data_IF_192203248884
#
_entry.id   IF_192203248884
#
_cell.length_a   1.000
_cell.length_b   1.000
_cell.length_c   1.000
_cell.angle_alpha   90.00
_cell.angle_beta   90.00
_cell.angle_gamma   90.00
#
_symmetry.space_group_name_H-M   'P 1'
#
loop_
_entity.id
_entity.type
_entity.pdbx_description
1 polymer ?
#
# COMPACT_ATOMS: atom_id res chain seq x y z
N UNK A 1 12.50 -21.92 16.58
CA UNK A 1 12.38 -21.37 15.65
C UNK A 1 11.84 -19.84 15.33
N UNK A 2 12.62 -18.76 15.41
CA UNK A 2 12.68 -17.26 15.39
C UNK A 2 11.01 -16.84 15.28
N UNK A 3 10.55 -16.61 15.72
CA UNK A 3 9.13 -16.31 15.45
C UNK A 3 9.05 -14.07 15.01
N UNK A 4 9.02 -14.54 13.73
CA UNK A 4 9.67 -13.05 13.01
C UNK A 4 8.23 -12.37 13.19
N UNK A 5 8.64 -11.42 14.42
CA UNK A 5 7.29 -10.47 14.57
C UNK A 5 6.82 -9.57 13.44
N UNK A 6 5.82 -10.61 12.48
CA UNK A 6 5.72 -9.84 11.30
C UNK A 6 4.38 -8.69 11.18
N UNK A 7 4.97 -7.90 10.66
CA UNK A 7 4.04 -6.66 11.06
C UNK A 7 3.00 -6.61 9.50
N UNK A 8 1.35 -6.44 10.15
CA UNK A 8 0.69 -6.91 9.11
C UNK A 8 0.56 -5.87 8.21
N UNK A 9 -0.05 -6.45 7.11
CA UNK A 9 -0.44 -5.54 5.45
C UNK A 9 -1.71 -4.39 5.75
N UNK A 10 -1.97 -4.18 5.09
CA UNK A 10 -2.95 -3.28 4.49
C UNK A 10 -2.53 -2.64 3.01
N UNK A 11 -3.51 -3.11 2.03
CA UNK A 11 -3.55 -2.99 0.81
C UNK A 11 -4.99 -2.11 0.91
N UNK A 12 -4.04 -1.08 -0.51
CA UNK A 12 -5.12 0.24 -1.04
C UNK A 12 -5.19 -0.32 -2.92
N UNK A 13 -6.11 -0.82 -2.99
CA UNK A 13 -6.35 -0.80 -4.73
C UNK A 13 -7.29 0.59 -4.97
N UNK A 14 -6.73 0.87 -5.98
CA UNK A 14 -7.29 2.01 -6.64
C UNK A 14 -6.91 2.48 -8.10
N UNK A 15 -7.97 3.28 -8.72
CA UNK A 15 -7.53 3.61 -10.04
C UNK A 15 -6.84 4.79 -10.04
N UNK A 16 -5.17 4.95 -10.45
CA UNK A 16 -4.15 6.10 -10.36
C UNK A 16 -4.92 7.54 -10.81
N UNK A 17 -6.06 7.54 -11.88
CA UNK A 17 -7.19 8.90 -12.28
C UNK A 17 -7.49 9.45 -10.93
N UNK A 18 -7.75 8.92 -10.01
CA UNK A 18 -8.95 9.25 -9.10
C UNK A 18 -7.47 9.57 -7.81
N UNK A 19 -6.02 9.58 -8.70
CA UNK A 19 -5.24 10.66 -7.55
C UNK A 19 -4.06 11.31 -8.49
N UNK A 20 -4.48 11.98 -9.50
CA UNK A 20 -3.96 13.29 -10.10
C UNK A 20 -4.13 14.34 -10.47
N UNK A 21 -5.21 14.37 -9.61
CA UNK A 21 -5.37 16.08 -9.35
C UNK A 21 -4.75 16.94 -8.74
N UNK A 22 -4.75 18.14 -9.39
CA UNK A 22 -3.65 19.26 -8.92
C UNK A 22 -4.01 19.38 -7.43
N UNK A 23 -5.87 19.80 -7.42
CA UNK A 23 -6.34 19.81 -6.04
C UNK A 23 -5.81 18.63 -5.06
N UNK A 24 -5.45 19.59 -4.18
CA UNK A 24 -5.31 17.89 -3.14
C UNK A 24 -6.42 16.82 -2.25
N UNK A 25 -7.43 18.10 -1.91
CA UNK A 25 -8.56 17.38 -2.05
C UNK A 25 -9.17 16.50 -2.56
N UNK A 26 -8.90 16.29 -3.87
CA UNK A 26 -9.38 15.54 -4.60
C UNK A 26 -8.31 13.96 -4.95
N UNK A 27 -7.05 14.43 -4.15
CA UNK A 27 -6.33 13.26 -4.67
C UNK A 27 -6.49 12.20 -3.46
N UNK A 28 -7.63 11.72 -3.70
CA UNK A 28 -8.02 10.29 -2.61
C UNK A 28 -7.00 9.44 -2.06
N UNK A 29 -6.14 8.92 -2.49
CA UNK A 29 -5.42 7.80 -2.22
C UNK A 29 -4.15 8.84 -1.03
N UNK A 30 -4.06 9.72 -1.28
CA UNK A 30 -3.24 10.94 -0.66
C UNK A 30 -3.85 11.03 0.43
N UNK A 31 -4.92 11.35 0.23
CA UNK A 31 -5.82 12.05 1.92
C UNK A 31 -5.79 10.65 2.27
N UNK A 32 -6.29 9.20 2.18
CA UNK A 32 -6.31 8.39 2.51
C UNK A 32 -4.99 7.98 3.75
N UNK A 33 -4.00 7.94 3.14
CA UNK A 33 -2.73 7.80 3.28
C UNK A 33 -2.18 8.47 4.34
N UNK A 34 -2.85 10.42 4.52
CA UNK A 34 -2.40 10.91 5.91
C UNK A 34 -3.66 10.24 7.20
N UNK A 35 -3.93 9.70 7.06
CA UNK A 35 -4.85 8.84 7.82
C UNK A 35 -3.96 7.72 8.47
N UNK A 36 -3.43 6.95 7.69
CA UNK A 36 -2.74 5.73 7.87
C UNK A 36 -1.67 5.95 8.42
N UNK A 37 -0.49 6.84 7.79
CA UNK A 37 0.47 7.59 8.17
C UNK A 37 0.84 7.02 9.95
N UNK A 38 0.39 7.38 10.89
CA UNK A 38 0.33 7.41 12.16
C UNK A 38 0.25 5.69 12.69
N UNK A 39 -0.16 4.71 11.85
CA UNK A 39 -0.14 3.49 11.42
C UNK A 39 1.12 2.86 11.35
N UNK A 40 1.27 3.48 10.31
CA UNK A 40 3.07 3.42 9.66
C UNK A 40 4.09 4.12 10.66
N UNK A 41 3.58 4.61 10.70
CA UNK A 41 5.21 5.69 11.72
C UNK A 41 4.99 4.25 12.66
N UNK A 42 3.96 4.12 13.45
CA UNK A 42 3.64 3.58 14.69
C UNK A 42 4.59 2.05 14.56
N UNK A 43 4.34 1.27 13.63
CA UNK A 43 4.82 0.06 13.05
C UNK A 43 3.55 -0.56 13.46
N UNK A 44 2.50 -0.50 13.35
CA UNK A 44 0.91 -1.14 13.50
C UNK A 44 0.74 -1.58 12.32
N UNK A 45 0.92 -1.31 10.99
CA UNK A 45 0.75 -1.85 10.18
C UNK A 45 1.23 -1.60 8.89
N UNK A 46 2.09 -2.01 8.01
CA UNK A 46 2.66 -1.57 6.98
C UNK A 46 1.24 -1.41 5.56
N UNK A 47 1.93 -0.30 5.27
CA UNK A 47 0.47 0.52 4.09
C UNK A 47 1.25 0.41 2.51
N UNK A 48 0.40 -0.40 1.89
CA UNK A 48 0.70 -0.65 0.47
C UNK A 48 0.28 -0.40 -0.85
N UNK A 49 0.72 0.18 -1.90
CA UNK A 49 -0.28 0.48 -2.76
C UNK A 49 0.37 0.51 -4.39
N UNK A 50 0.03 0.66 -5.32
CA UNK A 50 0.27 0.45 -6.77
C UNK A 50 1.67 1.58 -6.88
N UNK A 51 1.57 3.00 -6.05
CA UNK A 51 2.60 3.80 -6.66
C UNK A 51 3.64 3.65 -6.26
N UNK A 52 4.10 2.50 -4.88
CA UNK A 52 5.38 2.18 -4.85
C UNK A 52 5.90 1.31 -5.57
N UNK A 53 5.46 0.86 -7.46
CA UNK A 53 5.92 -1.07 -7.76
C UNK A 53 5.88 -0.60 -8.90
N UNK A 54 5.75 0.56 -9.58
CA UNK A 54 6.41 0.87 -11.08
C UNK A 54 7.04 0.26 -11.99
N UNK A 55 7.13 -1.65 -11.73
CA UNK A 55 8.25 -2.11 -12.37
C UNK A 55 7.65 -3.38 -12.98
N UNK A 56 7.50 -3.35 -14.28
CA UNK A 56 7.39 -4.79 -15.18
C UNK A 56 6.55 -5.98 -15.06
N UNK A 57 6.24 -7.01 -15.56
CA UNK A 57 5.91 -8.25 -16.01
C UNK A 57 5.95 -9.16 -14.65
N UNK A 58 7.06 -9.07 -13.87
CA UNK A 58 7.35 -9.51 -13.29
C UNK A 58 6.17 -9.65 -11.52
N UNK A 59 5.80 -8.20 -11.86
CA UNK A 59 4.51 -7.95 -10.71
C UNK A 59 3.74 -8.47 -10.57
N UNK A 60 3.00 -9.59 -11.51
CA UNK A 60 1.55 -10.18 -11.15
C UNK A 60 2.52 -11.80 -10.35
N UNK A 61 3.49 -12.03 -9.66
CA UNK A 61 3.81 -12.74 -9.39
C UNK A 61 4.53 -11.92 -7.58
N UNK A 62 5.08 -10.68 -7.96
CA UNK A 62 5.35 -10.22 -6.09
C UNK A 62 3.68 -9.71 -5.60
N UNK A 63 3.19 -9.03 -6.41
CA UNK A 63 1.42 -8.72 -5.94
C UNK A 63 1.04 -10.26 -5.24
N UNK A 64 1.27 -11.60 -5.88
CA UNK A 64 0.94 -12.85 -5.74
C UNK A 64 1.10 -13.19 -4.13
N UNK A 65 2.47 -13.01 -3.86
CA UNK A 65 3.61 -13.41 -3.25
C UNK A 65 3.14 -12.07 -1.85
N UNK A 66 3.13 -10.76 -2.18
CA UNK A 66 2.77 -9.91 -1.15
C UNK A 66 1.73 -10.06 -0.63
N UNK A 67 0.60 -10.60 -1.14
CA UNK A 67 -1.07 -10.22 -1.13
C UNK A 67 -1.28 -11.50 0.35
N UNK A 68 -0.26 -12.33 0.29
CA UNK A 68 -0.39 -13.40 1.60
C UNK A 68 -0.30 -13.44 2.76
N UNK A 69 0.45 -11.79 3.07
CA UNK A 69 0.80 -11.06 4.44
C UNK A 69 -0.47 -9.95 4.39
N UNK A 70 -1.46 -10.04 4.19
CA UNK A 70 -2.21 -8.70 3.88
C UNK A 70 -3.32 -9.08 4.43
N UNK A 71 -3.74 -8.16 5.45
CA UNK A 71 -5.21 -8.69 6.46
C UNK A 71 -6.06 -7.43 6.30
N UNK A 72 -6.10 -6.53 5.83
CA UNK A 72 -7.29 -5.78 5.16
C UNK A 72 -6.78 -4.87 3.52
N UNK A 73 -7.62 -5.18 2.73
CA UNK A 73 -7.95 -4.12 1.80
C UNK A 73 -8.70 -3.02 1.92
N UNK A 74 -8.25 -1.77 1.37
CA UNK A 74 -8.93 -0.75 0.99
C UNK A 74 -9.21 -0.37 -0.60
N UNK A 75 -10.72 -0.67 -0.74
CA UNK A 75 -10.85 -0.41 -2.44
C UNK A 75 -11.57 1.33 -2.31
N UNK A 76 -10.81 2.12 -3.16
CA UNK A 76 -10.87 3.21 -3.83
C UNK A 76 -11.95 3.28 -4.72
N UNK A 77 -13.42 3.13 -4.74
CA UNK A 77 -13.94 2.77 -5.72
C UNK A 77 -14.63 4.16 -6.44
N UNK A 78 -14.36 4.08 -8.00
CA UNK A 78 -14.81 5.34 -8.65
C UNK A 78 -15.59 4.77 -10.02
N UNK A 79 -15.79 5.40 -10.97
CA UNK A 79 -15.98 4.97 -12.08
C UNK A 79 -14.65 4.69 -12.89
N UNK A 80 -13.37 5.46 -13.36
CA UNK A 80 -12.17 4.77 -13.22
C UNK A 80 -11.55 3.45 -12.82
N UNK A 81 -12.22 3.31 -11.52
CA UNK A 81 -11.92 2.24 -10.72
C UNK A 81 -12.50 0.90 -11.59
N UNK A 82 -13.71 0.91 -11.76
CA UNK A 82 -14.47 -0.27 -12.53
C UNK A 82 -14.49 -0.23 -13.58
N UNK A 83 -14.06 0.68 -14.45
CA UNK A 83 -13.37 0.68 -15.81
C UNK A 83 -11.84 0.14 -16.26
N UNK A 84 -10.90 0.16 -14.57
CA UNK A 84 -9.85 -0.09 -15.34
C UNK A 84 -9.50 -1.89 -15.39
N UNK A 85 -9.00 -1.83 -16.82
CA UNK A 85 -8.85 -3.00 -17.10
C UNK A 85 -7.80 -3.91 -16.36
N UNK A 86 -6.85 -2.97 -15.51
CA UNK A 86 -5.74 -3.51 -14.86
C UNK A 86 -6.04 -4.01 -13.49
N UNK A 87 -7.11 -3.13 -12.75
CA UNK A 87 -7.61 -4.07 -11.56
C UNK A 87 -8.31 -4.81 -11.91
N UNK A 88 -9.26 -4.52 -12.81
CA UNK A 88 -10.34 -5.85 -13.18
C UNK A 88 -9.35 -7.41 -13.80
N UNK A 89 -8.15 -7.21 -14.25
CA UNK A 89 -7.65 -8.30 -14.70
C UNK A 89 -6.42 -8.81 -13.84
N UNK A 90 -5.87 -8.28 -12.73
CA UNK A 90 -5.02 -8.58 -12.13
C UNK A 90 -5.20 -8.04 -10.61
N UNK A 91 -5.15 -6.82 -10.41
CA UNK A 91 -5.78 -6.96 -8.70
C UNK A 91 -6.44 -7.41 -7.69
N UNK A 92 -7.31 -7.24 -8.77
CA UNK A 92 -8.91 -7.72 -7.93
C UNK A 92 -9.03 -8.74 -7.24
N UNK A 93 -9.46 -9.63 -8.65
CA UNK A 93 -9.05 -10.96 -8.63
C UNK A 93 -8.24 -12.04 -7.71
N UNK A 94 -7.06 -11.53 -7.35
CA UNK A 94 -6.06 -12.27 -6.44
C UNK A 94 -6.58 -11.85 -5.22
N UNK A 95 -7.02 -10.24 -4.93
CA UNK A 95 -7.62 -9.67 -4.14
C UNK A 95 -8.92 -10.38 -3.27
N UNK A 96 -9.64 -10.77 -4.01
CA UNK A 96 -10.91 -11.63 -3.91
C UNK A 96 -10.62 -13.09 -3.94
N UNK A 97 -9.77 -13.88 -4.14
CA UNK A 97 -9.54 -14.91 -3.76
C UNK A 97 -8.48 -15.01 -2.42
N UNK A 98 -7.53 -14.15 -2.04
CA UNK A 98 -7.20 -13.77 -0.58
C UNK A 98 -8.26 -13.66 0.28
N UNK A 99 -9.76 -12.39 0.28
CA UNK A 99 -10.55 -12.85 0.99
C UNK A 99 -11.54 -14.17 1.10
N UNK A 100 -11.25 -14.83 0.19
CA UNK A 100 -12.35 -16.13 0.37
C UNK A 100 -11.08 -17.16 1.33
N UNK A 101 -10.11 -17.21 0.66
CA UNK A 101 -8.94 -18.19 1.06
C UNK A 101 -8.19 -18.12 2.47
N UNK A 102 -8.16 -17.04 2.77
CA UNK A 102 -7.02 -16.33 3.90
C UNK A 102 -7.83 -15.24 4.55
N UNK A 103 -9.06 -15.19 4.31
CA UNK A 103 -10.27 -13.96 5.29
C UNK A 103 -9.91 -12.87 5.59
N UNK A 104 -9.12 -12.01 4.33
CA UNK A 104 -8.64 -10.74 4.14
C UNK A 104 -9.85 -10.03 3.97
N UNK A 105 -10.24 -8.91 5.19
CA UNK A 105 -10.93 -8.01 4.97
C UNK A 105 -11.11 -6.72 4.41
N UNK A 106 -11.98 -6.27 3.09
CA UNK A 106 -11.89 -6.15 2.02
C UNK A 106 -12.71 -4.97 2.80
N UNK A 107 -12.66 -3.17 2.44
CA UNK A 107 -13.49 -1.84 2.76
C UNK A 107 -13.34 -1.18 1.71
N UNK A 108 -14.59 -1.12 1.01
CA UNK A 108 -15.17 -0.21 0.06
C UNK A 108 -14.94 0.84 0.50
N UNK A 109 -14.56 2.22 -0.52
CA UNK A 109 -14.89 3.37 -0.13
C UNK A 109 -15.62 3.84 -1.39
N UNK A 110 -16.80 4.62 -1.22
CA UNK A 110 -17.44 5.04 -2.75
C UNK A 110 -16.67 6.58 -2.80
N UNK A 111 -15.83 6.62 -4.15
CA UNK A 111 -14.92 8.18 -4.40
C UNK A 111 -16.35 9.40 -4.95
N UNK A 112 -16.73 8.54 -5.94
CA UNK A 112 -17.61 8.79 -6.98
C UNK A 112 -19.20 7.80 -7.33
N UNK A 113 -20.03 8.53 -7.71
CA UNK A 113 -21.15 8.13 -9.01
C UNK A 113 -20.94 7.21 -9.97
N UNK A 114 -20.65 5.90 -9.25
CA UNK A 114 -20.65 4.92 -10.71
C UNK A 114 -21.66 3.63 -10.61
N UNK A 115 -21.03 2.90 -11.24
CA UNK A 115 -22.21 1.43 -11.50
C UNK A 115 -21.65 0.37 -10.33
N UNK A 116 -21.83 1.16 -9.41
CA UNK A 116 -20.56 0.35 -8.27
C UNK A 116 -21.80 -1.47 -7.59
N UNK A 117 -23.04 -1.08 -7.99
CA UNK A 117 -24.16 -2.70 -7.07
C UNK A 117 -24.74 -3.38 -8.97
N UNK A 118 -24.35 -2.39 -9.70
CA UNK A 118 -24.22 -3.32 -10.99
C UNK A 118 -22.84 -4.29 -11.59
N UNK A 119 -21.93 -3.49 -10.99
CA UNK A 119 -20.41 -3.92 -11.70
C UNK A 119 -20.35 -5.94 -11.14
N UNK A 120 -20.11 -6.51 -11.79
CA UNK A 120 -19.52 -7.65 -11.68
C UNK A 120 -17.82 -8.23 -12.09
N UNK A 121 -17.72 -9.00 -10.83
CA UNK A 121 -15.99 -9.21 -10.80
C UNK A 121 -15.94 -10.84 -11.37
N UNK A 122 -15.44 -11.62 -12.10
CA UNK A 122 -15.33 -12.85 -11.83
C UNK A 122 -13.71 -13.40 -11.18
N UNK A 123 -13.41 -14.39 -10.32
CA UNK A 123 -12.01 -14.92 -9.64
C UNK A 123 -12.03 -16.26 -9.52
N UNK A 124 -10.97 -16.91 -9.59
CA UNK A 124 -9.61 -16.40 -9.44
C UNK A 124 -9.11 -15.89 -10.61
N UNK A 125 -9.30 -16.17 -11.95
CA UNK A 125 -9.75 -15.86 -13.07
C UNK A 125 -10.47 -14.71 -13.60
N UNK A 126 -9.98 -13.47 -13.88
CA UNK A 126 -11.25 -12.58 -14.65
C UNK A 126 -12.03 -12.86 -15.82
N UNK A 127 -11.64 -13.78 -16.78
CA UNK A 127 -12.50 -14.04 -17.67
C UNK A 127 -13.63 -15.38 -17.46
N UNK A 128 -12.98 -16.50 -17.09
CA UNK A 128 -13.62 -17.91 -16.83
C UNK A 128 -13.82 -18.46 -15.69
N UNK A 129 -13.44 -17.25 -14.39
CA UNK A 129 -13.60 -17.75 -12.84
C UNK A 129 -14.57 -18.31 -12.34
N UNK A 130 -14.70 -19.57 -11.96
CA UNK A 130 -15.99 -20.06 -11.60
C UNK A 130 -16.93 -19.23 -10.35
N UNK A 131 -15.70 -18.35 -9.80
CA UNK A 131 -16.75 -17.49 -8.74
C UNK A 131 -17.30 -16.25 -9.22
N UNK A 132 -18.03 -15.84 -9.16
CA UNK A 132 -18.57 -14.27 -9.29
C UNK A 132 -19.01 -13.33 -8.06
N UNK A 133 -18.75 -12.27 -8.25
CA UNK A 133 -18.86 -11.77 -7.33
C UNK A 133 -19.16 -10.19 -7.49
N UNK A 134 -20.64 -9.97 -6.66
CA UNK A 134 -20.79 -8.28 -7.25
C UNK A 134 -20.77 -7.29 -6.05
N UNK A 135 -19.67 -5.85 -5.97
CA UNK A 135 -19.16 -5.27 -4.99
C UNK A 135 -19.96 -4.92 -4.17
N UNK A 136 -21.20 -4.64 -4.60
CA UNK A 136 -22.67 -4.33 -3.60
C UNK A 136 -22.76 -5.00 -2.59
N UNK A 137 -22.68 -6.46 -2.62
CA UNK A 137 -22.47 -7.23 -1.46
C UNK A 137 -21.27 -7.32 -0.22
N UNK A 138 -20.45 -6.28 -1.08
CA UNK A 138 -19.34 -6.17 0.34
C UNK A 138 -19.80 -4.52 1.10
N UNK A 139 -19.53 -4.76 2.92
CA UNK A 139 -19.47 -3.75 3.65
C UNK A 139 -19.40 -2.08 3.64
N UNK A 140 -19.51 -1.56 2.90
CA UNK A 140 -19.03 -0.23 2.18
C UNK A 140 -18.43 0.64 3.44
N UNK A 141 -17.76 1.46 3.27
CA UNK A 141 -17.59 3.15 4.03
C UNK A 141 -18.91 3.57 4.27
N UNK A 142 -18.73 4.34 3.05
CA UNK A 142 -20.01 5.30 3.09
C UNK A 142 -21.20 4.60 2.00
N UNK A 143 -22.21 5.19 1.86
CA UNK A 143 -23.24 5.28 0.98
C UNK A 143 -22.93 5.41 -0.62
N UNK A 144 -22.85 4.07 -1.08
CA UNK A 144 -23.22 4.37 -2.41
C UNK A 144 -23.86 5.43 -3.32
N UNK A 145 -25.06 5.93 -2.56
CA UNK A 145 -25.92 7.00 -2.85
C UNK A 145 -25.51 8.33 -2.57
N UNK A 146 -24.32 8.24 -1.83
CA UNK A 146 -23.52 9.27 -0.89
C UNK A 146 -21.78 9.09 -1.12
N UNK A 147 -21.25 9.68 -2.11
CA UNK A 147 -20.19 9.13 -2.42
C UNK A 147 -19.35 10.60 -1.92
N UNK A 148 -17.97 10.00 -1.40
CA UNK A 148 -17.37 11.15 -0.77
C UNK A 148 -17.00 12.55 -1.74
N UNK A 149 -17.26 12.52 -2.84
CA UNK A 149 -17.03 13.53 -3.79
C UNK A 149 -18.52 14.37 -3.73
N UNK A 150 -19.51 14.00 -3.29
CA UNK A 150 -20.90 14.80 -2.91
C UNK A 150 -20.74 15.62 -1.68
N UNK A 151 -20.12 15.24 -0.64
CA UNK A 151 -20.16 15.45 0.82
C UNK A 151 -19.29 16.63 0.88
N UNK A 152 -19.18 17.76 1.98
CA UNK A 152 -18.07 18.31 2.44
C UNK A 152 -17.19 17.66 2.75
N UNK A 153 -15.95 18.64 2.74
CA UNK A 153 -14.45 17.81 2.85
C UNK A 153 -14.48 17.58 4.44
N UNK A 154 -15.13 18.35 5.55
CA UNK A 154 -14.98 17.73 6.83
C UNK A 154 -15.73 16.97 6.91
N UNK A 155 -16.94 16.54 6.07
CA UNK A 155 -17.06 14.44 6.67
C UNK A 155 -16.90 13.77 5.82
N UNK A 156 -16.32 14.11 4.53
CA UNK A 156 -15.26 13.36 3.92
C UNK A 156 -14.42 12.19 5.25
N UNK A 157 -13.70 13.29 5.95
CA UNK A 157 -12.93 13.46 6.43
C UNK A 157 -12.91 12.30 7.56
N UNK A 158 -14.55 12.29 8.42
CA UNK A 158 -14.90 11.37 9.15
C UNK A 158 -14.73 10.20 8.40
N UNK A 159 -15.10 10.01 7.31
CA UNK A 159 -15.30 8.96 6.56
C UNK A 159 -13.94 7.97 6.67
N UNK A 160 -12.88 9.01 6.50
CA UNK A 160 -11.53 8.47 6.24
C UNK A 160 -11.03 8.48 7.63
N UNK A 161 -11.32 8.47 8.24
CA UNK A 161 -10.81 8.94 10.01
C UNK A 161 -11.43 6.89 10.15
N UNK A 162 -12.89 6.78 9.83
CA UNK A 162 -13.72 5.67 10.55
C UNK A 162 -13.25 4.58 9.93
N UNK A 163 -12.28 4.57 8.72
CA UNK A 163 -11.86 3.64 8.03
C UNK A 163 -10.72 3.30 8.19
N UNK A 164 -9.71 4.30 8.77
CA UNK A 164 -8.48 3.71 9.31
C UNK A 164 -8.43 3.21 10.87
N UNK A 165 -9.78 3.58 11.45
CA UNK A 165 -9.97 3.38 12.71
C UNK A 165 -10.39 1.77 12.96
N UNK A 166 -11.16 1.78 12.05
CA UNK A 166 -11.36 0.20 11.10
C UNK A 166 -10.36 -1.08 10.87
N UNK A 167 -9.89 -0.08 10.53
CA UNK A 167 -8.34 -1.13 9.89
C UNK A 167 -7.92 -1.36 11.20
N UNK A 168 -6.94 -0.25 11.99
CA UNK A 168 -6.39 -0.49 13.41
C UNK A 168 -7.29 -1.68 14.10
N UNK A 169 -8.09 -1.63 14.18
CA UNK A 169 -9.28 -2.55 14.78
C UNK A 169 -8.69 -4.13 14.42
N UNK A 170 -8.78 -4.14 13.28
CA UNK A 170 -8.73 -5.49 12.28
C UNK A 170 -7.35 -5.71 12.19
N UNK A 171 -6.00 -4.93 12.16
CA UNK A 171 -4.52 -5.17 12.44
C UNK A 171 -4.50 -5.71 13.94
N UNK A 172 -5.08 -5.37 14.98
CA UNK A 172 -4.85 -5.78 16.14
C UNK A 172 -5.74 -6.89 16.92
N UNK A 173 -7.03 -7.19 15.83
CA UNK A 173 -7.16 -8.21 16.52
C UNK A 173 -6.67 -9.70 16.20
N UNK A 174 -6.24 -9.66 15.23
CA UNK A 174 -4.84 -10.85 15.17
C UNK A 174 -4.03 -11.02 15.43
N UNK A 175 -3.50 -9.45 16.29
CA UNK A 175 -1.95 -9.92 17.24
C UNK A 175 -2.78 -10.62 18.81
N UNK A 176 -3.76 -10.05 18.96
CA UNK A 176 -4.57 -10.57 19.88
C UNK A 176 -4.84 -12.33 19.65
N UNK A 177 -5.72 -12.71 18.45
CA UNK A 177 -5.48 -14.51 18.47
C UNK A 177 -4.14 -14.94 18.23
N UNK A 178 -3.05 -14.13 17.76
CA UNK A 178 -1.79 -15.02 17.44
C UNK A 178 -1.22 -15.21 18.89
N UNK A 179 -1.29 -14.39 19.62
CA UNK A 179 -0.30 -13.78 20.94
C UNK A 179 -1.43 -15.27 21.30
N UNK A 180 -3.01 -15.60 21.98
CA UNK A 180 -3.54 -16.81 22.34
C UNK A 180 -3.70 -18.18 21.86
N UNK A 181 -2.74 -18.40 20.98
CA UNK A 181 -2.50 -19.49 20.43
C UNK A 181 -0.61 -19.85 20.84
N UNK A 182 -0.05 -18.94 21.31
CA UNK A 182 1.38 -19.06 22.18
C UNK A 182 1.02 -19.39 23.39
N UNK A 183 0.24 -18.77 24.50
CA UNK A 183 -0.20 -19.44 25.63
C UNK A 183 -0.72 -20.89 25.90
N UNK A 184 -1.55 -21.65 24.87
CA UNK A 184 -2.27 -22.68 24.66
C UNK A 184 -1.10 -23.72 25.10
N UNK A 185 0.20 -23.55 25.09
CA UNK A 185 1.37 -24.89 25.05
C UNK A 185 1.83 -24.96 26.13
N UNK A 186 1.38 -24.22 27.68
CA UNK A 186 1.94 -23.90 28.81
C UNK A 186 0.68 -23.94 29.84
N UNK A 187 0.17 -25.13 30.31
CA UNK A 187 -0.21 -25.62 31.81
C UNK A 187 -1.26 -24.56 31.74
N UNK A 188 -2.54 -25.69 32.47
CA UNK A 188 -3.55 -25.87 33.00
C UNK A 188 -3.35 -25.19 34.31
N UNK A 189 -3.20 -24.27 34.84
CA UNK A 189 -4.11 -23.95 36.14
C UNK A 189 -3.83 -22.29 36.45
N UNK A 190 -4.71 -21.70 36.93
CA UNK A 190 -5.00 -20.32 37.67
C UNK A 190 -4.88 -18.80 36.60
N UNK A 191 -6.35 -18.79 36.23
CA UNK A 191 -6.34 -17.57 35.91
C UNK A 191 -6.41 -16.36 37.36
N UNK A 192 -5.33 -15.50 37.34
CA UNK A 192 -5.62 -14.30 37.54
C UNK A 192 -5.30 -13.14 37.08
N UNK A 193 -6.46 -12.25 36.19
CA UNK A 193 -6.14 -11.25 35.35
C UNK A 193 -5.33 -9.86 36.11
N UNK A 194 -4.05 -9.84 35.45
CA UNK A 194 -3.77 -8.20 35.47
C UNK A 194 -3.33 -7.96 34.49
N UNK A 195 -3.90 -6.46 34.44
CA UNK A 195 -3.74 -5.57 33.06
C UNK A 195 -1.84 -5.23 33.35
N UNK A 196 -1.05 -5.66 32.11
CA UNK A 196 0.12 -5.32 32.14
C UNK A 196 0.13 -4.23 31.29
N UNK A 197 0.96 -3.17 30.98
CA UNK A 197 1.49 -2.37 30.55
C UNK A 197 2.50 -3.17 29.69
N UNK A 198 2.82 -2.86 28.48
CA UNK A 198 4.42 -3.70 28.01
C UNK A 198 5.54 -2.38 28.15
N UNK A 199 6.32 -2.95 28.97
CA UNK A 199 7.74 -2.02 29.47
C UNK A 199 8.18 -1.07 28.59
N UNK A 200 8.53 -0.34 28.84
CA UNK A 200 8.98 1.24 28.12
C UNK A 200 10.85 0.55 27.39
N UNK A 201 11.24 -0.24 27.95
CA UNK A 201 12.76 -0.39 28.23
C UNK A 201 12.72 -1.60 26.53
N UNK A 202 12.15 -2.54 26.97
CA UNK A 202 11.78 -3.46 25.67
C UNK A 202 12.07 -2.38 23.87
N UNK A 203 10.92 -1.45 24.51
CA UNK A 203 10.65 -0.43 23.11
C UNK A 203 12.13 0.29 22.68
N UNK A 204 13.12 0.82 23.18
CA UNK A 204 14.15 1.12 23.53
C UNK A 204 15.24 0.45 22.20
N UNK A 205 15.10 -0.67 22.95
CA UNK A 205 16.32 -1.77 22.06
C UNK A 205 15.74 -1.91 20.51
N UNK A 206 14.43 -1.76 20.24
CA UNK A 206 14.16 -2.00 18.94
C UNK A 206 14.29 -0.88 18.14
N UNK A 207 13.78 0.25 18.33
CA UNK A 207 13.66 1.36 18.08
C UNK A 207 15.53 1.56 17.53
N UNK A 208 16.32 1.30 18.20
CA UNK A 208 18.23 1.46 18.17
C UNK A 208 18.68 0.51 16.97
N UNK A 209 17.61 -0.42 16.90
CA UNK A 209 18.60 -1.44 16.11
C UNK A 209 17.35 -1.63 14.73
N UNK A 210 16.62 -0.98 14.69
CA UNK A 210 16.01 -0.42 13.46
C UNK A 210 16.05 0.54 12.46
N UNK A 211 16.36 1.49 13.65
CA UNK A 211 16.93 3.55 12.85
C UNK A 211 18.39 2.68 12.88
N UNK A 212 19.05 1.71 12.79
CA UNK A 212 20.56 1.22 12.42
C UNK A 212 19.90 0.82 10.85
N UNK A 213 18.96 -0.07 10.82
CA UNK A 213 18.56 -0.47 9.52
C UNK A 213 17.99 0.46 8.67
N UNK A 214 17.64 1.07 9.33
CA UNK A 214 17.01 2.47 8.06
C UNK A 214 18.40 3.55 7.45
N UNK A 215 18.93 3.87 8.86
CA UNK A 215 20.71 4.62 8.34
C UNK A 215 21.48 3.24 7.22
N UNK A 216 21.40 2.27 7.17
CA UNK A 216 21.98 1.38 6.46
C UNK A 216 21.25 1.60 4.64
N UNK A 217 19.97 1.75 4.79
CA UNK A 217 19.27 1.95 3.77
C UNK A 217 19.47 2.47 3.23
N UNK A 218 19.87 3.97 4.33
CA UNK A 218 19.50 5.40 3.62
C UNK A 218 21.35 5.66 2.68
N UNK A 219 22.46 4.84 3.52
CA UNK A 219 23.24 5.16 2.90
C UNK A 219 23.66 4.53 1.88
N UNK A 220 23.05 3.00 1.54
CA UNK A 220 23.00 2.72 0.24
C UNK A 220 21.96 3.71 -0.70
N UNK A 221 20.98 4.36 -0.69
CA UNK A 221 20.71 5.24 -1.54
C UNK A 221 21.46 6.31 -2.00
N UNK A 222 22.29 6.87 -0.56
CA UNK A 222 23.14 7.64 -0.92
C UNK A 222 24.11 7.62 -1.99
N UNK A 223 25.12 6.35 -1.71
CA UNK A 223 25.88 5.65 -2.38
C UNK A 223 25.38 5.63 -4.19
N UNK A 224 24.25 5.37 -4.51
CA UNK A 224 23.68 5.10 -5.57
C UNK A 224 23.45 6.53 -6.34
N UNK A 225 22.84 7.51 -5.81
CA UNK A 225 22.84 8.41 -5.98
C UNK A 225 24.16 9.73 -6.50
N UNK A 226 25.31 8.89 -5.40
CA UNK A 226 26.86 9.31 -6.07
C UNK A 226 27.52 9.03 -7.33
N UNK A 227 27.04 7.92 -7.52
CA UNK A 227 27.52 6.94 -8.59
C UNK A 227 26.31 7.55 -9.82
N UNK A 228 25.22 8.17 -9.87
CA UNK A 228 24.40 8.72 -10.84
C UNK A 228 25.06 10.38 -10.86
N UNK A 229 25.27 10.37 -9.95
CA UNK A 229 25.74 12.45 -10.08
C UNK A 229 27.32 12.47 -10.81
N UNK A 230 28.24 11.51 -10.86
CA UNK A 230 29.11 10.77 -11.35
C UNK A 230 29.11 10.68 -12.52
N UNK A 231 28.22 9.57 -13.24
CA UNK A 231 27.90 9.24 -14.13
C UNK A 231 27.29 10.63 -15.14
N UNK A 232 26.77 11.65 -14.69
CA UNK A 232 26.01 12.51 -15.25
C UNK A 232 27.45 13.67 -15.60
N UNK A 233 28.04 13.76 -14.73
CA UNK A 233 29.61 14.59 -14.57
C UNK A 233 30.27 14.50 -15.92
N UNK A 234 30.71 12.65 -16.24
CA UNK A 234 31.38 12.04 -17.09
C UNK A 234 30.55 12.84 -18.51
N UNK A 235 29.46 12.25 -18.44
CA UNK A 235 28.34 12.66 -19.32
C UNK A 235 28.65 14.20 -20.04
N UNK A 236 28.58 15.30 -19.29
CA UNK A 236 28.86 16.27 -19.28
C UNK A 236 30.48 17.09 -19.81
N UNK A 237 31.39 16.53 -19.33
CA UNK A 237 32.79 16.40 -19.88
C UNK A 237 32.93 15.75 -21.43
N UNK A 238 32.65 14.69 -21.52
CA UNK A 238 32.30 13.93 -23.21
C UNK A 238 31.38 14.62 -23.90
N UNK A 239 30.59 15.55 -23.48
CA UNK A 239 30.20 16.34 -24.37
C UNK A 239 30.47 17.46 -24.81
N UNK A 240 31.28 18.32 -23.75
CA UNK A 240 32.42 19.13 -23.84
C UNK A 240 33.21 18.72 -24.83
N UNK A 241 33.85 17.90 -24.85
CA UNK A 241 34.90 17.54 -25.33
C UNK A 241 34.74 17.22 -27.38
N UNK A 242 33.51 16.51 -27.51
CA UNK A 242 33.51 16.80 -28.74
C UNK A 242 32.92 18.24 -29.30
N UNK A 243 32.30 18.75 -28.40
CA UNK A 243 31.79 20.11 -28.70
C UNK A 243 33.29 21.03 -29.15
N UNK A 244 34.28 20.79 -28.31
CA UNK A 244 35.70 21.45 -28.71
C UNK A 244 36.42 20.76 -30.11
N UNK A 245 36.69 19.75 -30.08
CA UNK A 245 36.90 18.65 -31.15
C UNK A 245 35.93 19.30 -32.46
N UNK A 246 34.67 19.44 -32.32
CA UNK A 246 33.87 20.17 -33.96
C UNK A 246 34.45 21.56 -33.91
N UNK A 247 34.99 22.35 -32.43
CA UNK A 247 35.38 23.38 -33.13
C UNK A 247 36.58 23.77 -33.53
N UNK A 248 37.43 22.61 -33.21
CA UNK A 248 38.96 22.54 -34.10
C UNK A 248 39.40 21.92 -35.02
N UNK A 249 38.15 21.07 -35.93
CA UNK A 249 37.75 21.18 -37.08
C UNK A 249 37.19 21.76 -38.11
N UNK A 250 36.43 22.75 -37.23
CA UNK A 250 36.11 24.06 -38.03
C UNK A 250 37.33 25.02 -38.58
N UNK A 251 38.53 25.18 -37.28
CA UNK A 251 39.46 25.91 -37.36
C UNK A 251 40.73 25.50 -38.58
N UNK A 252 40.82 23.85 -38.57
CA UNK A 252 41.57 23.19 -39.66
C UNK A 252 40.73 23.77 -41.18
N UNK A 253 39.70 23.47 -40.89
CA UNK A 253 39.72 23.85 -42.62
C UNK A 253 39.50 25.43 -43.09
N UNK A 254 39.51 26.50 -41.96
CA UNK A 254 39.87 27.59 -42.12
C UNK A 254 41.13 28.25 -42.77
N UNK A 255 42.46 27.24 -42.44
CA UNK A 255 44.05 27.17 -42.35
C UNK A 255 43.72 26.73 -43.87
#
# INVERSE_FOLDING_TARGET
>A
MSSQNHIPRIFICYAHKDNKSAEPSERWLDRLLEYLEPLNLQEQAEIWSDKRLEIGDEWHKEIQDTLQDVKAAVLLVSQSFLASKYIRNSELPVLLQQAKEQGVKILPIILRSCLFNETKFKYPDPKNGPEELSLGKLQVANSPTEPLNSMPEHEQDKILLSVAQRLLKIVNAEAMESSKFEEIEGDEEERVFSSREVPSEVRTGFYKKRLAAKQQELAAIESQLEGVLSSVDELKLNNQAECLMGEIEELEQKL
#
